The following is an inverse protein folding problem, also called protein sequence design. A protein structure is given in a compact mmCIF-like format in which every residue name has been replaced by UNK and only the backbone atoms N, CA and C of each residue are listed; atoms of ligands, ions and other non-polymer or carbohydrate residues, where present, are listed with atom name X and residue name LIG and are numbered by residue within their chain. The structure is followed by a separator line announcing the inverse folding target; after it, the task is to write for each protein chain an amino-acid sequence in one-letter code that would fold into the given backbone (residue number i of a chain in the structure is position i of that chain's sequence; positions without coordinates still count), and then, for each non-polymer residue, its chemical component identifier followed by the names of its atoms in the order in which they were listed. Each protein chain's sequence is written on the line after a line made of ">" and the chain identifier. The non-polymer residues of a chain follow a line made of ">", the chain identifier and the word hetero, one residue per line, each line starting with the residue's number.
data_IF_735462394325
#
_entry.id   IF_735462394325
#
_cell.length_a   1.000
_cell.length_b   1.000
_cell.length_c   1.000
_cell.angle_alpha   90.00
_cell.angle_beta   90.00
_cell.angle_gamma   90.00
#
_symmetry.space_group_name_H-M   'P 1'
#
loop_
_entity.id
_entity.type
_entity.pdbx_description
1 polymer ?
#
# COMPACT_ATOMS: atom_id res chain seq x y z
N UNK A 1 -20.40 -15.53 9.98
CA UNK A 1 -19.51 -15.63 11.16
C UNK A 1 -18.05 -14.70 9.98
N UNK A 2 -18.20 -13.44 10.65
CA UNK A 2 -17.82 -12.76 9.92
C UNK A 2 -16.91 -11.51 10.22
N UNK A 3 -16.49 -11.95 11.75
CA UNK A 3 -15.98 -11.08 12.46
C UNK A 3 -14.17 -11.16 12.06
N UNK A 4 -13.82 -12.21 11.51
CA UNK A 4 -12.22 -12.19 11.63
C UNK A 4 -11.66 -11.04 10.08
N UNK A 5 -12.43 -10.62 9.51
CA UNK A 5 -11.96 -10.28 8.25
C UNK A 5 -12.05 -8.70 8.37
N UNK A 6 -12.75 -8.36 9.35
CA UNK A 6 -13.07 -7.07 9.42
C UNK A 6 -11.78 -6.33 10.35
N UNK A 7 -11.08 -7.41 11.45
CA UNK A 7 -10.24 -6.88 12.04
C UNK A 7 -9.10 -7.11 11.60
N UNK A 8 -8.72 -7.37 10.69
CA UNK A 8 -7.52 -7.76 9.56
C UNK A 8 -7.59 -6.57 8.68
N UNK A 9 -8.31 -6.25 8.60
CA UNK A 9 -8.03 -4.86 7.72
C UNK A 9 -8.33 -3.74 8.22
N UNK A 10 -8.76 -3.43 9.44
CA UNK A 10 -8.41 -2.36 10.01
C UNK A 10 -7.07 -2.03 10.76
N UNK A 11 -6.71 -3.35 10.72
CA UNK A 11 -5.41 -3.39 11.46
C UNK A 11 -4.42 -3.11 10.32
N UNK A 12 -4.66 -3.54 9.13
CA UNK A 12 -3.66 -3.32 7.86
C UNK A 12 -3.85 -1.83 7.82
N UNK A 13 -4.91 -0.74 7.25
CA UNK A 13 -5.20 0.00 8.05
C UNK A 13 -4.10 1.24 8.60
N UNK A 14 -4.71 0.76 10.00
CA UNK A 14 -3.58 1.32 10.93
C UNK A 14 -1.78 1.72 10.50
N UNK A 15 -1.97 0.23 10.19
CA UNK A 15 -0.42 -0.02 9.92
C UNK A 15 -0.05 0.96 8.61
N UNK A 16 -0.63 0.95 7.53
CA UNK A 16 -0.51 1.54 5.99
C UNK A 16 -0.23 2.77 6.25
N UNK A 17 -1.30 3.71 7.30
CA UNK A 17 -1.31 4.91 7.86
C UNK A 17 -0.28 5.33 8.24
N UNK A 18 0.43 4.58 9.42
CA UNK A 18 1.64 4.92 10.21
C UNK A 18 2.90 4.97 9.11
N UNK A 19 2.61 4.16 8.30
CA UNK A 19 4.35 3.82 7.86
C UNK A 19 4.36 5.65 6.72
N UNK A 20 2.74 5.12 6.04
CA UNK A 20 2.62 6.32 5.49
C UNK A 20 2.95 8.20 6.05
N UNK A 21 2.63 8.18 7.46
CA UNK A 21 2.98 9.44 8.40
C UNK A 21 4.24 9.51 8.36
N UNK A 22 4.68 8.51 8.89
CA UNK A 22 5.99 8.26 9.27
C UNK A 22 7.61 8.61 7.95
N UNK A 23 6.71 8.30 6.74
CA UNK A 23 7.48 8.85 5.24
C UNK A 23 7.10 10.12 5.12
N UNK A 24 6.03 10.69 5.40
CA UNK A 24 5.58 12.25 5.10
C UNK A 24 6.40 13.00 6.42
N UNK A 25 6.59 12.62 7.21
CA UNK A 25 7.22 13.70 8.38
C UNK A 25 8.78 13.24 8.24
N UNK A 26 9.12 12.65 7.44
CA UNK A 26 10.88 12.82 6.99
C UNK A 26 11.18 11.49 8.37
N UNK A 27 10.75 10.58 8.91
CA UNK A 27 11.18 9.95 10.47
C UNK A 27 11.64 8.11 9.42
N UNK A 28 11.34 7.68 8.31
CA UNK A 28 11.71 6.90 7.57
C UNK A 28 12.17 7.17 5.73
N UNK A 29 13.09 6.59 5.64
CA UNK A 29 13.37 6.86 3.68
C UNK A 29 12.26 6.11 3.15
N UNK A 30 12.12 6.34 1.81
CA UNK A 30 11.26 5.75 0.60
C UNK A 30 11.76 4.40 0.75
N UNK A 31 12.54 4.03 0.98
CA UNK A 31 13.39 2.73 0.57
C UNK A 31 12.57 1.79 2.01
N UNK A 32 12.75 2.63 3.02
CA UNK A 32 12.50 1.97 4.24
C UNK A 32 10.60 1.46 4.65
N UNK A 33 10.03 2.53 3.94
CA UNK A 33 8.01 2.64 4.27
C UNK A 33 7.91 1.79 3.19
N UNK A 34 8.55 1.51 1.88
CA UNK A 34 8.40 0.32 0.94
C UNK A 34 8.90 -1.02 1.34
N UNK A 35 9.65 -0.96 2.10
CA UNK A 35 10.22 -2.36 3.10
C UNK A 35 9.08 -2.84 3.61
N UNK A 36 8.43 -1.96 4.52
CA UNK A 36 7.81 -1.80 5.69
C UNK A 36 6.33 -2.26 4.88
N UNK A 37 5.76 -1.41 4.41
CA UNK A 37 4.92 -2.06 2.98
C UNK A 37 4.65 -3.00 2.81
N UNK A 38 5.49 -3.39 1.91
CA UNK A 38 6.22 -5.03 1.36
C UNK A 38 6.08 -6.08 2.64
N UNK A 39 6.33 -5.92 3.69
CA UNK A 39 6.05 -6.59 4.65
C UNK A 39 4.25 -7.42 4.77
N UNK A 40 3.30 -5.87 5.00
CA UNK A 40 2.18 -5.74 4.74
C UNK A 40 1.48 -6.63 3.97
N UNK A 41 1.91 -6.52 2.94
CA UNK A 41 1.44 -7.98 1.48
C UNK A 41 1.63 -9.09 2.59
N UNK A 42 0.50 -9.51 2.06
CA UNK A 42 0.25 -11.37 2.12
C UNK A 42 1.65 -12.16 1.47
N UNK A 43 2.41 -12.58 2.13
CA UNK A 43 4.08 -13.27 2.17
C UNK A 43 3.15 -14.17 1.12
N UNK A 44 1.93 -15.25 1.54
CA UNK A 44 1.52 -16.60 0.66
C UNK A 44 1.16 -15.98 -1.14
N UNK A 45 1.38 -14.55 -1.20
CA UNK A 45 0.81 -14.03 -2.30
C UNK A 45 2.18 -13.36 -3.07
N UNK A 46 3.14 -13.26 -2.92
CA UNK A 46 4.15 -12.61 -2.84
C UNK A 46 4.63 -13.47 -4.72
N UNK A 47 4.29 -14.39 -4.62
CA UNK A 47 4.63 -14.63 -6.21
C UNK A 47 3.59 -14.71 -7.25
N UNK A 48 2.37 -14.06 -6.79
CA UNK A 48 1.41 -12.98 -7.23
C UNK A 48 1.18 -12.12 -7.77
N UNK A 49 1.97 -11.34 -6.81
CA UNK A 49 2.16 -9.96 -6.99
C UNK A 49 2.93 -9.15 -8.10
N UNK A 50 3.08 -10.22 -9.17
CA UNK A 50 3.55 -9.53 -10.37
C UNK A 50 5.50 -8.62 -9.75
N UNK A 51 6.07 -8.62 -10.94
CA UNK A 51 7.00 -7.81 -11.41
C UNK A 51 6.50 -5.94 -10.69
N UNK A 52 7.22 -5.28 -9.76
CA UNK A 52 6.67 -3.80 -9.84
C UNK A 52 5.30 -3.57 -8.40
N UNK A 53 5.35 -4.74 -7.54
CA UNK A 53 4.91 -4.37 -6.76
C UNK A 53 5.59 -3.18 -5.18
N UNK A 54 6.44 -3.24 -5.52
CA UNK A 54 7.37 -2.27 -4.67
C UNK A 54 7.77 -1.08 -5.84
N UNK A 55 7.35 -0.80 -6.93
CA UNK A 55 7.73 0.35 -7.64
C UNK A 55 5.82 1.27 -7.30
N UNK A 56 4.84 0.33 -7.42
CA UNK A 56 3.43 0.98 -7.01
C UNK A 56 3.34 1.25 -5.77
N UNK A 57 4.25 0.62 -4.70
CA UNK A 57 4.17 1.23 -3.25
C UNK A 57 5.03 2.59 -3.20
N UNK A 58 6.37 2.36 -3.94
CA UNK A 58 7.08 4.09 -4.00
C UNK A 58 6.31 5.22 -4.61
N UNK A 59 5.46 4.80 -6.15
CA UNK A 59 4.72 5.66 -6.86
C UNK A 59 3.80 6.54 -5.86
N UNK A 60 3.24 5.79 -4.94
CA UNK A 60 1.63 5.58 -4.05
C UNK A 60 2.38 6.86 -3.22
N UNK A 61 3.72 6.30 -2.54
CA UNK A 61 4.38 7.01 -1.88
C UNK A 61 4.90 8.98 -2.31
N UNK A 62 5.44 8.72 -2.87
CA UNK A 62 6.07 10.04 -4.01
C UNK A 62 5.04 10.39 -4.43
N UNK A 63 3.78 10.22 -5.10
CA UNK A 63 2.45 11.12 -5.55
C UNK A 63 1.77 11.76 -3.69
N UNK A 64 1.78 10.62 -2.69
CA UNK A 64 1.24 11.66 -1.49
C UNK A 64 2.21 12.58 -0.60
N UNK A 65 3.30 12.55 -0.92
CA UNK A 65 4.90 13.34 -0.37
C UNK A 65 4.68 14.89 -1.79
N UNK A 66 4.29 14.52 -3.08
CA UNK A 66 4.19 15.71 -3.26
C UNK A 66 3.09 16.53 -3.33
N UNK A 67 1.77 15.73 -2.14
CA UNK A 67 0.07 16.19 -2.23
C UNK A 67 -0.51 16.41 -3.96
N UNK A 68 0.24 15.04 -4.50
CA UNK A 68 -1.08 14.94 -5.46
C UNK A 68 -2.36 13.88 -5.29
N UNK A 69 -1.68 13.08 -4.14
CA UNK A 69 -2.89 12.48 -3.94
C UNK A 69 -3.21 13.07 -2.05
N UNK A 70 -4.57 13.02 -1.95
CA UNK A 70 -4.80 12.82 -0.10
C UNK A 70 -4.17 11.73 0.65
N UNK A 71 -3.98 12.04 1.67
CA UNK A 71 -3.78 10.98 2.98
C UNK A 71 -4.51 9.86 2.84
N UNK A 72 -5.82 9.84 2.52
CA UNK A 72 -6.84 9.26 2.80
C UNK A 72 -6.93 7.61 1.58
N UNK A 73 -6.80 9.00 0.26
CA UNK A 73 -6.47 7.88 -0.90
C UNK A 73 -5.27 7.40 -1.26
N UNK A 74 -4.20 7.62 -0.29
CA UNK A 74 -2.90 7.07 -0.30
C UNK A 74 -3.24 5.61 0.41
N UNK A 75 -3.73 6.31 1.94
CA UNK A 75 -4.02 4.74 2.45
C UNK A 75 -4.87 3.84 2.12
N UNK A 76 -5.73 4.83 1.53
CA UNK A 76 -6.94 3.10 0.91
C UNK A 76 -6.16 2.54 -0.29
N UNK A 77 -5.27 3.12 -1.09
CA UNK A 77 -4.64 2.81 -2.41
C UNK A 77 -3.76 1.84 -1.44
N UNK A 78 -2.77 1.68 -1.04
CA UNK A 78 -2.01 1.21 0.02
C UNK A 78 -2.57 -0.74 0.62
N UNK A 79 -3.42 -0.57 1.25
CA UNK A 79 -4.43 -1.38 2.18
C UNK A 79 -4.91 -1.93 0.72
N UNK A 80 -5.77 -1.48 -0.61
CA UNK A 80 -6.03 -2.34 -1.39
C UNK A 80 -4.44 -3.24 -2.02
N UNK A 81 -3.01 -2.80 -2.04
CA UNK A 81 -2.30 -3.22 -3.03
C UNK A 81 -1.90 -4.74 -2.15
N UNK A 82 -1.63 -4.17 -0.57
CA UNK A 82 -1.97 -5.33 0.34
C UNK A 82 -2.72 -6.70 0.17
N UNK A 83 -3.59 -6.04 0.23
CA UNK A 83 -5.24 -6.92 0.35
C UNK A 83 -5.28 -7.71 -0.66
N UNK A 84 -4.86 -7.03 -2.16
CA UNK A 84 -5.83 -7.31 -3.69
C UNK A 84 -4.74 -8.53 -3.83
N UNK A 85 -5.11 -9.54 -4.08
CA UNK A 85 -4.62 -10.97 -4.71
C UNK A 85 -4.40 -9.15 -6.59
N UNK A 86 -3.68 -8.87 -6.75
CA UNK A 86 -3.32 -8.41 -8.27
C UNK A 86 -3.30 -9.43 -8.99
N UNK A 87 -4.28 -10.26 -9.46
CA UNK A 87 -4.24 -10.96 -10.78
C UNK A 87 -3.64 -10.12 -11.56
N UNK A 88 -2.43 -10.56 -12.04
CA UNK A 88 -1.76 -10.21 -13.47
C UNK A 88 -2.70 -9.64 -15.38
N UNK A 89 -3.61 -8.73 -14.79
CA UNK A 89 -4.45 -8.13 -15.59
C UNK A 89 -3.90 -6.62 -15.35
N UNK A 90 -3.33 -5.98 -16.31
CA UNK A 90 -3.01 -5.01 -17.08
C UNK A 90 -4.37 -3.91 -17.22
N UNK A 91 -4.67 -3.74 -15.98
CA UNK A 91 -5.57 -3.14 -16.26
C UNK A 91 -5.03 -1.13 -15.84
N UNK A 92 -4.71 -0.33 -16.88
CA UNK A 92 -4.29 0.93 -17.03
C UNK A 92 -5.44 1.77 -15.76
N UNK A 93 -4.49 2.05 -14.66
CA UNK A 93 -4.85 2.82 -13.96
C UNK A 93 -5.40 4.17 -14.71
N UNK A 94 -6.66 4.37 -15.46
CA UNK A 94 -7.30 5.55 -16.23
C UNK A 94 -7.49 6.44 -15.01
N UNK A 95 -6.64 7.53 -14.67
CA UNK A 95 -7.32 8.72 -13.81
C UNK A 95 -8.30 9.38 -15.01
N UNK A 96 -9.32 9.88 -14.52
CA UNK A 96 -10.28 10.64 -15.46
C UNK A 96 -11.02 11.40 -14.49
#
# INVERSE_FOLDING_TARGET
>A
MSMMKENDQTRLQIQASGILEAFLQDHITLREAVADLAHLCRLDLCHLNGPNMDKRLADTLVLASNGEIDHDFAVTHLVRLATTHVLCVETPYAFN
#
